data_IF_205883616319
#
_entry.id   IF_205883616319
#
_cell.length_a   1.000
_cell.length_b   1.000
_cell.length_c   1.000
_cell.angle_alpha   90.00
_cell.angle_beta   90.00
_cell.angle_gamma   90.00
#
_symmetry.space_group_name_H-M   'P 1'
#
loop_
_entity.id
_entity.type
_entity.pdbx_description
1 polymer ?
#
# COMPACT_ATOMS: atom_id res chain seq x y z
N UNK A 1 -20.75 -13.40 25.41
CA UNK A 1 -20.22 -11.89 24.54
C UNK A 1 -19.91 -12.99 22.83
N UNK A 2 -19.93 -11.52 22.33
CA UNK A 2 -19.74 -11.81 20.94
C UNK A 2 -18.64 -10.55 20.73
N UNK A 3 -18.07 -10.54 19.58
CA UNK A 3 -16.55 -9.49 19.26
C UNK A 3 -16.87 -10.02 17.62
N UNK A 4 -17.28 -8.27 17.22
CA UNK A 4 -17.49 -8.23 15.60
C UNK A 4 -16.08 -7.78 15.13
N UNK A 5 -14.80 -8.11 14.69
CA UNK A 5 -13.88 -7.04 14.19
C UNK A 5 -14.24 -6.68 12.80
N UNK A 6 -14.44 -5.21 12.71
CA UNK A 6 -14.74 -4.74 10.97
C UNK A 6 -13.36 -3.84 10.82
N UNK A 7 -13.32 -4.18 9.42
CA UNK A 7 -12.10 -3.33 9.14
C UNK A 7 -11.99 -3.04 7.77
N UNK A 8 -11.23 -1.73 7.19
CA UNK A 8 -11.24 -1.16 5.95
C UNK A 8 -10.83 -1.82 5.05
N UNK A 9 -9.08 -2.00 5.23
CA UNK A 9 -8.66 -2.04 4.14
C UNK A 9 -8.65 -4.10 4.03
N UNK A 10 -9.05 -4.91 5.28
CA UNK A 10 -9.27 -5.96 4.74
C UNK A 10 -10.27 -6.57 4.16
N UNK A 11 -10.27 -7.73 3.46
CA UNK A 11 -11.08 -8.86 3.39
C UNK A 11 -10.92 -9.78 3.45
N UNK A 12 -12.28 -11.24 3.58
CA UNK A 12 -11.76 -12.37 4.03
C UNK A 12 -12.65 -13.56 3.45
N UNK A 13 -11.97 -14.42 2.65
CA UNK A 13 -12.56 -15.50 1.93
C UNK A 13 -12.14 -16.64 2.82
N UNK A 14 -13.22 -17.65 3.05
CA UNK A 14 -12.89 -18.71 3.35
C UNK A 14 -12.51 -19.89 2.15
N UNK A 15 -11.37 -20.57 2.38
CA UNK A 15 -10.84 -21.62 1.77
C UNK A 15 -10.75 -23.05 2.10
N UNK A 16 -10.98 -24.11 2.20
CA UNK A 16 -10.99 -25.36 2.50
C UNK A 16 -10.89 -25.49 4.64
N UNK A 17 -9.85 -25.40 4.35
CA UNK A 17 -8.94 -25.46 5.66
C UNK A 17 -8.39 -24.10 6.40
N UNK A 18 -8.35 -22.70 5.81
CA UNK A 18 -7.91 -21.39 6.00
C UNK A 18 -8.45 -20.64 5.55
N UNK A 19 -8.37 -19.62 6.02
CA UNK A 19 -9.19 -17.98 5.64
C UNK A 19 -8.28 -17.22 5.05
N UNK A 20 -8.42 -16.95 3.80
CA UNK A 20 -7.62 -15.97 2.87
C UNK A 20 -7.87 -14.68 3.59
N UNK A 21 -7.04 -13.88 3.33
CA UNK A 21 -6.77 -12.69 4.36
C UNK A 21 -6.20 -11.72 2.77
N UNK A 22 -7.30 -11.05 2.12
CA UNK A 22 -7.16 -9.99 1.32
C UNK A 22 -6.85 -8.89 1.88
N UNK A 23 -5.45 -8.03 1.63
CA UNK A 23 -5.56 -6.67 2.11
C UNK A 23 -4.77 -5.88 0.93
N UNK A 24 -5.53 -4.51 0.98
CA UNK A 24 -5.03 -3.78 -0.32
C UNK A 24 -5.52 -3.54 -1.64
N UNK A 25 -6.71 -4.79 -1.96
CA UNK A 25 -6.68 -5.32 -2.84
C UNK A 25 -6.24 -6.02 -3.60
N UNK A 26 -4.74 -5.94 -3.70
CA UNK A 26 -3.78 -6.80 -4.51
C UNK A 26 -2.88 -7.76 -3.55
N UNK A 27 -2.90 -7.32 -2.48
CA UNK A 27 -2.34 -8.15 -1.59
C UNK A 27 -3.13 -9.23 -0.81
N UNK A 28 -2.73 -10.31 -0.49
CA UNK A 28 -2.97 -11.68 0.84
C UNK A 28 -1.82 -12.16 1.34
N UNK A 29 -2.42 -13.17 2.41
CA UNK A 29 -2.12 -13.88 3.25
C UNK A 29 -2.93 -15.01 3.58
N UNK A 30 -2.19 -15.70 4.49
CA UNK A 30 -3.60 -16.87 4.31
C UNK A 30 -3.53 -17.30 6.45
N UNK A 31 -4.64 -17.52 7.05
CA UNK A 31 -4.50 -17.72 8.51
C UNK A 31 -5.47 -19.19 8.54
N UNK A 32 -4.72 -20.24 9.35
CA UNK A 32 -5.38 -21.46 9.35
C UNK A 32 -6.35 -21.63 9.95
N UNK A 33 -7.51 -22.15 10.04
CA UNK A 33 -8.71 -21.95 10.99
C UNK A 33 -8.88 -22.64 12.13
N UNK A 34 -7.82 -23.31 12.18
CA UNK A 34 -7.09 -24.00 13.61
C UNK A 34 -6.29 -22.75 14.81
N UNK A 35 -6.08 -22.30 13.79
CA UNK A 35 -5.64 -21.20 15.12
C UNK A 35 -6.43 -19.79 15.35
N UNK A 36 -7.46 -19.62 14.24
CA UNK A 36 -8.67 -19.12 14.69
C UNK A 36 -9.59 -19.30 15.55
N UNK A 37 -9.98 -20.51 15.84
CA UNK A 37 -10.56 -21.26 16.45
C UNK A 37 -9.78 -20.80 17.90
N UNK A 38 -8.43 -21.03 18.24
CA UNK A 38 -7.76 -20.65 19.42
C UNK A 38 -8.04 -19.78 20.03
N UNK A 39 -8.65 -18.64 18.98
CA UNK A 39 -9.39 -17.36 19.68
C UNK A 39 -10.49 -17.75 20.17
N UNK A 40 -11.16 -18.19 19.55
CA UNK A 40 -12.47 -18.65 19.51
C UNK A 40 -13.61 -18.76 18.35
N UNK A 41 -14.62 -19.58 18.73
CA UNK A 41 -15.22 -19.87 17.80
C UNK A 41 -15.71 -18.89 16.22
N UNK A 42 -15.54 -18.89 15.30
CA UNK A 42 -15.68 -17.36 14.42
C UNK A 42 -16.74 -18.22 12.59
N UNK A 43 -16.91 -16.55 12.50
CA UNK A 43 -17.62 -16.66 11.60
C UNK A 43 -17.03 -15.73 10.80
N UNK A 44 -16.92 -15.42 9.48
CA UNK A 44 -16.27 -14.63 7.98
C UNK A 44 -17.05 -14.07 7.50
N UNK A 45 -17.33 -12.99 7.08
CA UNK A 45 -18.07 -11.59 6.53
C UNK A 45 -17.12 -11.43 5.30
N UNK A 46 -17.85 -10.72 4.52
CA UNK A 46 -16.92 -9.78 3.98
C UNK A 46 -15.58 -9.16 4.22
N UNK A 47 -15.83 -8.01 5.04
CA UNK A 47 -15.19 -7.16 5.67
C UNK A 47 -15.19 -7.00 7.36
N UNK A 48 -15.55 -8.42 7.86
CA UNK A 48 -15.80 -8.18 9.35
C UNK A 48 -15.26 -10.09 9.77
N UNK A 49 -14.70 -10.49 10.78
CA UNK A 49 -14.69 -11.54 11.51
C UNK A 49 -15.43 -11.45 12.54
N UNK A 50 -16.29 -12.28 13.05
CA UNK A 50 -16.83 -12.85 14.57
C UNK A 50 -16.44 -13.49 15.32
N UNK A 51 -15.95 -13.05 16.48
CA UNK A 51 -15.74 -14.09 17.31
C UNK A 51 -16.93 -14.72 18.55
N UNK A 52 -17.36 -15.82 19.06
CA UNK A 52 -17.89 -15.86 19.40
C UNK A 52 -17.46 -16.36 20.90
N UNK A 53 -18.03 -16.03 22.03
CA UNK A 53 -17.35 -16.83 23.62
C UNK A 53 -16.39 -15.63 24.08
N UNK A 54 -16.13 -14.99 23.34
CA UNK A 54 -14.93 -13.77 23.58
C UNK A 54 -15.45 -12.52 23.91
N UNK A 55 -14.40 -11.36 24.75
CA UNK A 55 -15.04 -10.16 24.59
C UNK A 55 -13.85 -9.76 23.30
N UNK A 56 -14.72 -7.95 23.04
CA UNK A 56 -13.93 -7.79 21.80
C UNK A 56 -12.54 -7.37 22.20
N UNK A 57 -12.38 -6.96 23.37
CA UNK A 57 -10.26 -6.38 23.47
C UNK A 57 -9.67 -7.78 23.19
N UNK A 58 -9.90 -8.61 24.05
CA UNK A 58 -9.28 -9.78 24.12
C UNK A 58 -9.56 -10.51 22.64
N UNK A 59 -9.83 -10.68 21.75
CA UNK A 59 -10.49 -11.24 20.25
C UNK A 59 -9.56 -10.14 19.35
N UNK A 60 -9.41 -8.84 19.72
CA UNK A 60 -9.01 -7.58 18.61
C UNK A 60 -7.46 -8.23 18.95
N UNK A 61 -6.72 -8.27 20.27
CA UNK A 61 -5.51 -8.04 20.78
C UNK A 61 -5.50 -9.63 19.79
N UNK A 62 -5.48 -10.89 20.60
CA UNK A 62 -5.06 -12.01 19.64
C UNK A 62 -4.96 -12.09 18.36
N UNK A 63 -6.13 -11.44 17.37
CA UNK A 63 -6.24 -11.52 16.17
C UNK A 63 -5.45 -10.65 15.66
N UNK A 64 -5.05 -9.41 16.31
CA UNK A 64 -4.09 -8.69 15.26
C UNK A 64 -2.93 -9.14 15.36
N UNK A 65 -2.44 -10.10 16.92
CA UNK A 65 -1.26 -10.48 16.63
C UNK A 65 -1.14 -11.82 15.77
N UNK A 66 -2.04 -12.46 15.44
CA UNK A 66 -1.95 -13.16 14.18
C UNK A 66 -2.10 -12.39 12.63
N UNK A 67 -2.54 -11.58 12.61
CA UNK A 67 -2.85 -10.63 11.64
C UNK A 67 -1.16 -10.42 11.27
N UNK A 68 -0.40 -9.77 12.38
CA UNK A 68 0.63 -9.49 12.41
C UNK A 68 1.73 -10.12 11.95
N UNK A 69 2.02 -11.60 12.61
CA UNK A 69 2.69 -12.58 11.74
C UNK A 69 2.73 -12.87 10.68
N UNK A 70 1.16 -13.10 10.00
CA UNK A 70 0.59 -13.97 8.65
C UNK A 70 0.95 -12.61 7.74
N UNK A 71 1.24 -11.15 7.91
CA UNK A 71 1.86 -10.20 7.04
C UNK A 71 3.50 -11.00 6.93
N UNK A 72 3.65 -11.07 8.06
CA UNK A 72 5.60 -11.93 7.10
C UNK A 72 5.30 -12.47 6.02
N UNK A 73 4.51 -13.43 5.17
CA UNK A 73 4.17 -13.74 4.33
C UNK A 73 3.42 -13.34 3.62
N UNK A 74 3.26 -12.40 3.15
CA UNK A 74 2.16 -11.48 2.43
C UNK A 74 2.36 -11.65 0.64
N UNK A 75 1.53 -12.05 0.35
CA UNK A 75 2.03 -12.77 -1.49
C UNK A 75 1.17 -11.31 -2.25
N UNK A 76 1.53 -10.88 -3.28
CA UNK A 76 1.37 -10.46 -4.68
C UNK A 76 0.01 -11.30 -5.32
N UNK A 77 -1.04 -10.81 -5.38
CA UNK A 77 -2.14 -11.00 -6.18
C UNK A 77 -1.89 -11.64 -7.84
N UNK A 78 -0.80 -10.45 -8.33
CA UNK A 78 -0.32 -10.25 -9.70
C UNK A 78 0.75 -11.20 -9.97
N UNK A 79 1.58 -11.50 -9.49
CA UNK A 79 2.78 -12.12 -9.49
C UNK A 79 3.16 -13.15 -8.68
N UNK A 80 2.24 -13.46 -7.69
CA UNK A 80 2.78 -14.66 -6.95
C UNK A 80 3.88 -14.29 -6.13
N UNK A 81 4.45 -12.94 -5.79
CA UNK A 81 5.50 -12.62 -5.35
C UNK A 81 5.27 -12.51 -3.89
N UNK A 82 6.33 -13.03 -2.61
CA UNK A 82 6.59 -12.43 -1.39
C UNK A 82 6.70 -10.76 -1.61
N UNK A 83 5.64 -10.04 -0.63
CA UNK A 83 5.42 -8.75 -0.23
C UNK A 83 5.79 -8.53 0.64
N UNK A 84 6.66 -7.50 0.90
CA UNK A 84 7.20 -6.93 2.48
C UNK A 84 6.37 -5.41 2.45
N UNK A 85 5.39 -5.41 3.50
CA UNK A 85 4.71 -3.95 3.97
C UNK A 85 5.56 -3.61 5.14
N UNK A 86 5.87 -2.31 4.62
CA UNK A 86 6.62 -0.75 5.32
C UNK A 86 5.61 -0.44 5.64
N UNK A 87 5.67 -0.27 7.28
CA UNK A 87 4.65 0.68 7.80
C UNK A 87 5.20 0.90 8.93
N UNK A 88 4.78 1.87 9.72
CA UNK A 88 5.71 3.34 10.85
C UNK A 88 6.35 1.75 11.87
N UNK A 89 5.59 1.28 12.23
CA UNK A 89 6.29 0.26 13.28
C UNK A 89 7.35 -0.85 12.33
N UNK A 90 7.27 -0.63 11.38
CA UNK A 90 8.82 -1.96 10.81
C UNK A 90 9.91 -1.38 11.34
N UNK A 91 9.97 0.14 11.53
CA UNK A 91 11.25 0.42 11.86
C UNK A 91 12.12 0.91 10.52
N UNK A 92 12.13 0.16 9.82
CA UNK A 92 12.14 0.96 8.03
C UNK A 92 12.41 2.21 7.67
N UNK A 93 13.58 2.92 7.23
CA UNK A 93 13.53 4.20 6.68
C UNK A 93 13.16 4.00 5.50
N UNK A 94 12.07 5.31 5.59
CA UNK A 94 11.82 5.10 3.93
C UNK A 94 12.76 6.01 2.54
N UNK A 95 14.08 6.53 3.45
CA UNK A 95 14.91 7.08 2.82
C UNK A 95 16.18 6.41 2.60
N UNK A 96 16.87 6.83 1.66
CA UNK A 96 17.58 6.20 0.99
C UNK A 96 17.90 4.49 -0.09
N UNK A 97 16.69 3.80 -0.36
CA UNK A 97 16.87 2.88 -0.86
C UNK A 97 15.91 3.48 -2.65
N UNK A 98 16.09 2.96 -3.56
CA UNK A 98 15.71 2.87 -4.60
C UNK A 98 14.56 2.28 -4.93
N UNK A 99 14.19 1.19 -4.31
CA UNK A 99 12.85 0.45 -4.24
C UNK A 99 11.71 0.99 -3.87
N UNK A 100 12.02 1.91 -2.70
CA UNK A 100 10.32 2.15 -2.27
C UNK A 100 10.72 3.61 -1.38
N UNK A 101 9.40 4.03 -0.98
CA UNK A 101 9.99 5.39 0.02
C UNK A 101 10.01 6.67 -0.51
N UNK A 102 11.07 7.59 -0.24
CA UNK A 102 10.98 8.84 -0.65
C UNK A 102 12.42 9.38 -0.85
N UNK A 103 12.83 9.79 -2.34
CA UNK A 103 14.43 9.94 -2.64
C UNK A 103 13.92 11.57 -3.18
N UNK A 104 14.82 12.48 -1.73
CA UNK A 104 15.20 13.94 -2.59
C UNK A 104 16.49 14.16 -3.82
N UNK A 105 16.14 14.45 -4.76
CA UNK A 105 16.87 14.71 -5.72
C UNK A 105 18.17 16.00 -5.69
N UNK A 106 18.10 16.27 -4.68
CA UNK A 106 18.53 17.86 -4.55
C UNK A 106 18.26 18.90 -4.96
N UNK A 107 17.54 18.71 -5.78
CA UNK A 107 16.32 19.60 -6.72
C UNK A 107 14.56 20.30 -5.93
N UNK A 108 13.62 20.73 -6.44
CA UNK A 108 12.72 20.81 -5.95
C UNK A 108 11.65 19.36 -6.13
N UNK A 109 12.45 18.30 -6.56
CA UNK A 109 11.87 16.91 -6.78
C UNK A 109 12.33 16.06 -5.26
N UNK A 110 11.38 15.61 -4.63
CA UNK A 110 11.30 14.51 -4.52
C UNK A 110 10.73 13.14 -4.60
N UNK A 111 11.26 12.55 -4.88
CA UNK A 111 10.59 11.12 -5.80
C UNK A 111 9.49 10.34 -4.66
N UNK A 112 8.31 10.07 -4.79
CA UNK A 112 7.84 9.11 -4.26
C UNK A 112 7.37 7.83 -4.58
N UNK A 113 7.66 6.48 -3.72
CA UNK A 113 7.59 5.58 -4.01
C UNK A 113 6.79 4.32 -3.24
N UNK A 114 5.48 4.21 -3.54
CA UNK A 114 4.54 3.19 -2.38
C UNK A 114 4.50 1.84 -2.86
N UNK A 115 4.72 2.01 -3.85
CA UNK A 115 5.02 0.55 -4.51
C UNK A 115 5.66 -0.09 -5.78
N UNK A 116 6.00 -1.32 -5.99
CA UNK A 116 6.63 -2.05 -6.67
C UNK A 116 6.40 -3.06 -7.78
N UNK A 117 4.92 -2.96 -7.40
CA UNK A 117 4.31 -3.57 -8.64
C UNK A 117 3.88 -3.07 -9.95
N UNK A 118 3.92 -3.86 -11.07
CA UNK A 118 3.55 -3.94 -12.22
C UNK A 118 2.23 -4.94 -12.92
N UNK A 119 1.38 -4.36 -13.60
CA UNK A 119 0.59 -5.02 -14.43
C UNK A 119 1.15 -5.41 -15.82
N UNK A 120 2.20 -5.13 -15.90
CA UNK A 120 3.12 -4.78 -17.55
C UNK A 120 4.80 -5.65 -17.20
N UNK A 121 4.80 -5.93 -18.52
CA UNK A 121 6.25 -6.83 -18.44
C UNK A 121 7.28 -6.03 -19.42
N UNK A 122 7.15 -5.17 -19.37
CA UNK A 122 7.87 -4.21 -20.32
C UNK A 122 8.88 -4.65 -20.45
N UNK A 123 9.88 -5.25 -21.99
CA UNK A 123 10.64 -5.51 -22.37
C UNK A 123 11.83 -4.58 -22.23
N UNK A 124 11.83 -3.34 -21.69
CA UNK A 124 12.79 -2.30 -21.73
C UNK A 124 12.84 -1.74 -20.46
N UNK A 125 12.02 -2.27 -18.97
CA UNK A 125 11.76 -2.35 -17.94
C UNK A 125 13.24 -1.96 -17.41
N UNK A 126 13.79 -1.15 -16.92
CA UNK A 126 15.31 -0.74 -16.49
C UNK A 126 14.84 -1.06 -14.46
N UNK A 127 13.95 -1.02 -14.29
CA UNK A 127 13.32 -1.52 -12.72
C UNK A 127 13.16 -3.27 -12.72
N UNK A 128 13.04 -4.09 -13.96
CA UNK A 128 12.33 -5.30 -13.82
C UNK A 128 11.11 -5.87 -12.47
N UNK A 129 10.19 -4.79 -13.58
CA UNK A 129 8.77 -4.95 -12.57
C UNK A 129 7.86 -5.96 -13.31
N UNK A 130 6.51 -6.35 -12.95
CA UNK A 130 5.50 -6.89 -13.31
C UNK A 130 5.56 -8.35 -13.16
N UNK A 131 4.67 -8.94 -13.88
CA UNK A 131 4.35 -10.82 -13.60
C UNK A 131 5.76 -11.53 -14.74
N UNK A 132 6.22 -11.12 -15.62
CA UNK A 132 7.52 -11.59 -15.98
C UNK A 132 8.82 -11.62 -15.01
N UNK A 133 8.88 -10.53 -14.34
CA UNK A 133 9.74 -10.06 -13.73
C UNK A 133 10.63 -11.12 -12.84
N UNK A 134 11.90 -10.68 -12.62
CA UNK A 134 13.38 -11.66 -11.92
C UNK A 134 13.49 -11.66 -10.95
N UNK A 135 12.56 -10.73 -10.03
CA UNK A 135 12.51 -10.33 -8.84
C UNK A 135 11.45 -11.04 -8.04
N UNK A 136 12.34 -11.05 -6.76
CA UNK A 136 11.46 -12.25 -5.63
C UNK A 136 11.29 -11.15 -5.04
N UNK A 137 10.64 -10.67 -4.89
CA UNK A 137 10.01 -9.41 -3.80
C UNK A 137 9.83 -8.25 -3.84
N UNK A 138 8.71 -7.83 -3.97
CA UNK A 138 7.75 -6.78 -4.07
C UNK A 138 8.06 -5.81 -2.81
N UNK A 139 7.63 -4.56 -2.77
CA UNK A 139 7.33 -3.62 -1.77
C UNK A 139 5.87 -2.99 -1.51
N UNK A 140 5.30 -2.83 -0.48
CA UNK A 140 4.34 -1.93 -0.49
C UNK A 140 4.67 -0.93 0.86
N UNK A 141 4.88 0.43 0.43
CA UNK A 141 4.30 1.28 2.23
C UNK A 141 2.94 1.75 2.29
N UNK A 142 3.07 1.99 3.84
CA UNK A 142 1.95 2.24 4.29
C UNK A 142 1.51 3.93 3.85
N UNK A 143 0.37 4.46 3.53
CA UNK A 143 0.25 5.74 3.77
C UNK A 143 0.42 6.79 4.59
N UNK A 144 0.23 6.57 5.29
CA UNK A 144 0.62 7.62 6.55
C UNK A 144 1.93 7.89 7.17
N UNK A 145 2.67 6.58 6.65
CA UNK A 145 4.11 6.42 6.93
C UNK A 145 5.09 7.10 6.21
N UNK A 146 4.33 7.15 4.33
CA UNK A 146 4.73 7.47 3.74
C UNK A 146 4.68 9.80 3.60
N UNK A 147 3.24 10.12 4.19
CA UNK A 147 3.28 11.46 4.29
C UNK A 147 4.04 11.95 5.47
N UNK A 148 4.11 10.96 6.79
CA UNK A 148 4.93 11.42 7.55
C UNK A 148 6.36 11.79 7.60
N UNK A 149 6.90 11.22 6.77
CA UNK A 149 8.43 11.21 6.65
C UNK A 149 8.48 12.38 5.19
N UNK A 150 7.75 12.35 4.19
CA UNK A 150 7.88 13.26 3.04
C UNK A 150 7.39 14.53 4.07
N UNK A 151 6.62 14.62 4.95
CA UNK A 151 6.19 16.57 5.69
C UNK A 151 7.61 17.12 6.58
N UNK A 152 8.70 16.00 7.09
CA UNK A 152 9.71 16.19 7.78
C UNK A 152 10.95 16.53 6.79
N UNK A 153 10.70 15.41 5.60
CA UNK A 153 11.74 16.31 4.41
C UNK A 153 11.38 17.67 3.96
N UNK A 154 10.29 17.65 3.66
CA UNK A 154 9.77 18.93 3.21
C UNK A 154 9.69 19.87 4.03
N UNK A 155 9.68 19.78 5.12
CA UNK A 155 10.15 20.64 6.51
C UNK A 155 11.45 21.30 6.86
N UNK A 156 12.30 19.77 6.51
CA UNK A 156 14.09 20.19 6.61
C UNK A 156 14.45 20.95 5.05
N UNK A 157 13.95 20.88 3.80
CA UNK A 157 14.58 21.43 3.16
C UNK A 157 13.95 22.69 3.08
N UNK A 158 12.60 23.40 3.48
CA UNK A 158 12.73 24.70 3.71
C UNK A 158 12.10 25.28 2.30
N UNK A 159 11.35 24.50 1.36
CA UNK A 159 11.45 25.17 -0.03
C UNK A 159 9.95 24.81 0.43
N UNK A 160 9.39 26.30 -0.67
CA UNK A 160 7.74 26.11 -0.68
C UNK A 160 7.42 25.62 -1.99
N UNK A 161 8.25 25.06 -2.77
CA UNK A 161 7.99 24.72 -4.52
C UNK A 161 8.24 23.35 -4.71
N UNK A 162 7.96 22.29 -4.18
CA UNK A 162 8.66 21.16 -4.17
C UNK A 162 7.53 20.52 -5.12
N UNK A 163 7.53 19.80 -5.73
CA UNK A 163 7.20 18.73 -6.92
C UNK A 163 7.46 17.24 -6.09
N UNK A 164 6.16 16.69 -5.11
CA UNK A 164 6.48 15.17 -4.82
C UNK A 164 6.07 14.12 -6.15
N UNK A 165 7.01 13.87 -7.13
CA UNK A 165 6.80 13.31 -7.84
C UNK A 165 6.53 11.77 -7.73
N UNK A 166 5.49 11.44 -7.90
CA UNK A 166 4.98 9.38 -7.84
C UNK A 166 5.79 8.93 -9.05
N UNK A 167 7.22 8.51 -8.93
CA UNK A 167 7.63 8.29 -9.36
C UNK A 167 7.54 6.17 -10.23
N UNK A 168 7.14 5.93 -11.16
CA UNK A 168 6.86 4.48 -12.03
C UNK A 168 8.52 3.46 -11.13
N UNK A 169 9.01 3.49 -9.84
CA UNK A 169 9.31 2.19 -9.58
C UNK A 169 8.28 0.68 -9.86
N UNK A 170 7.26 1.20 -9.91
CA UNK A 170 6.26 0.62 -10.14
C UNK A 170 4.87 1.07 -11.03
N UNK A 171 3.81 0.30 -11.02
CA UNK A 171 2.64 0.63 -11.55
C UNK A 171 1.96 1.65 -10.15
N UNK A 172 1.66 2.61 -10.11
CA UNK A 172 1.72 3.87 -9.15
C UNK A 172 0.28 3.61 -9.09
N UNK A 173 -0.93 3.33 -10.06
CA UNK A 173 -2.56 3.43 -10.24
C UNK A 173 -2.88 1.90 -9.54
N UNK A 174 -1.81 0.80 -9.58
CA UNK A 174 -2.31 -0.46 -8.54
C UNK A 174 -2.31 -0.49 -7.12
N UNK A 175 -1.57 1.38 -6.44
CA UNK A 175 -1.73 1.57 -5.02
C UNK A 175 -3.29 1.98 -4.28
N UNK A 176 -3.68 1.17 -3.83
CA UNK A 176 -5.08 1.23 -3.42
C UNK A 176 -5.53 2.59 -2.80
N UNK A 177 -4.80 3.13 -1.63
CA UNK A 177 -5.04 4.61 -1.37
C UNK A 177 -4.42 5.78 -1.95
N UNK A 178 -4.15 5.63 -3.35
CA UNK A 178 -3.54 6.51 -4.22
C UNK A 178 -3.81 7.90 -4.42
N UNK A 179 -5.71 8.27 -4.48
CA UNK A 179 -6.20 9.06 -4.07
C UNK A 179 -5.98 9.62 -3.08
N UNK A 180 -6.10 9.32 -1.48
CA UNK A 180 -5.83 9.55 -0.45
C UNK A 180 -4.01 9.88 -0.50
N UNK A 181 -3.68 9.55 -0.81
CA UNK A 181 -2.15 10.04 -0.58
C UNK A 181 -1.21 10.90 -1.60
N UNK A 182 -2.32 11.05 -2.63
CA UNK A 182 -1.94 12.55 -3.40
C UNK A 182 -2.67 13.36 -2.68
N UNK A 183 -4.00 13.54 -2.31
CA UNK A 183 -4.61 14.37 -1.06
C UNK A 183 -3.71 14.92 0.08
N UNK A 184 -2.96 13.80 0.82
CA UNK A 184 -2.23 13.73 1.72
C UNK A 184 -1.04 14.57 1.53
N UNK A 185 -0.33 14.06 0.18
CA UNK A 185 0.76 14.89 -0.19
C UNK A 185 0.69 17.22 -0.42
N UNK A 186 -0.80 16.82 -1.27
CA UNK A 186 -1.38 18.36 -1.41
C UNK A 186 -1.85 18.97 -0.38
N UNK A 187 -1.42 18.45 0.53
CA UNK A 187 -1.97 18.91 2.08
C UNK A 187 -0.80 19.46 2.66
N UNK A 188 0.49 18.73 2.42
CA UNK A 188 1.98 19.33 3.11
C UNK A 188 2.47 21.15 2.70
N UNK A 189 2.42 21.72 3.73
CA UNK A 189 3.00 23.31 3.31
C UNK A 189 3.91 23.25 2.78
N UNK A 190 4.94 23.43 1.34
CA UNK A 190 5.45 23.52 0.60
C UNK A 190 5.66 22.78 -0.49
N UNK A 191 4.94 21.59 -0.45
CA UNK A 191 4.14 20.76 -1.54
C UNK A 191 3.56 22.00 -2.40
N UNK A 192 4.23 22.01 -3.88
CA UNK A 192 3.22 22.92 -5.51
C UNK A 192 2.29 22.59 -5.71
N UNK A 193 3.15 21.11 -5.96
CA UNK A 193 2.35 20.25 -7.52
C UNK A 193 2.99 18.76 -6.42
N UNK A 194 1.65 17.87 -7.30
CA UNK A 194 2.47 16.47 -7.29
C UNK A 194 2.31 15.50 -8.51
N UNK A 195 3.32 15.66 -9.21
CA UNK A 195 3.10 14.53 -10.74
C UNK A 195 3.28 13.39 -10.29
N UNK A 196 2.81 12.28 -11.45
CA UNK A 196 2.43 11.03 -11.64
C UNK A 196 3.03 10.39 -13.17
N UNK A 197 4.14 9.53 -12.61
CA UNK A 197 4.33 8.35 -13.81
C UNK A 197 3.18 7.04 -13.97
N UNK A 198 2.96 7.17 -14.65
CA UNK A 198 2.01 5.53 -15.40
C UNK A 198 2.22 4.86 -16.68
N UNK A 199 1.86 4.07 -16.61
CA UNK A 199 1.89 3.17 -18.17
C UNK A 199 -0.15 3.77 -18.93
N UNK A 200 -0.79 4.20 -17.60
CA UNK A 200 -2.06 4.51 -18.34
C UNK A 200 -2.89 3.45 -18.22
N UNK A 201 -3.09 2.52 -18.28
CA UNK A 201 -3.83 1.09 -18.65
C UNK A 201 -4.69 1.36 -17.65
N UNK A 202 -4.99 1.73 -16.54
CA UNK A 202 -5.94 1.69 -15.37
C UNK A 202 -6.90 2.94 -15.58
N UNK A 203 -5.92 3.91 -16.48
CA UNK A 203 -6.71 5.41 -15.90
C UNK A 203 -8.01 5.03 -16.77
N UNK A 204 -9.10 5.02 -16.06
CA UNK A 204 -10.76 5.16 -16.35
C UNK A 204 -11.15 6.34 -15.80
N UNK A 205 -12.62 6.56 -16.88
CA UNK A 205 -12.81 7.93 -16.30
C UNK A 205 -13.35 8.38 -15.21
N UNK A 206 -13.53 7.28 -14.03
CA UNK A 206 -14.29 7.50 -12.99
C UNK A 206 -12.46 7.59 -12.06
N UNK A 207 -11.20 7.28 -12.56
CA UNK A 207 -10.16 7.50 -11.99
C UNK A 207 -9.90 8.87 -12.25
N UNK A 208 -10.07 9.45 -14.05
CA UNK A 208 -10.00 11.03 -14.36
C UNK A 208 -10.27 11.64 -13.44
N UNK A 209 -11.62 11.45 -12.83
CA UNK A 209 -13.07 12.43 -12.25
C UNK A 209 -12.27 12.79 -10.94
N UNK A 210 -12.05 11.48 -10.23
CA UNK A 210 -11.21 11.57 -9.35
C UNK A 210 -10.06 12.32 -9.04
N UNK A 211 -8.96 12.50 -10.01
CA UNK A 211 -7.78 13.12 -10.41
C UNK A 211 -7.91 14.58 -10.32
N UNK A 212 -9.10 15.18 -11.51
CA UNK A 212 -9.32 16.76 -12.24
C UNK A 212 -9.72 17.28 -10.53
N UNK A 213 -9.99 16.44 -9.44
CA UNK A 213 -10.68 17.09 -7.75
C UNK A 213 -9.18 17.08 -7.17
N UNK A 214 -8.44 16.94 -7.40
CA UNK A 214 -6.91 16.60 -6.80
C UNK A 214 -5.96 17.25 -7.61
N UNK A 215 -5.76 18.41 -8.19
CA UNK A 215 -5.10 19.40 -8.84
C UNK A 215 -3.57 18.64 -9.21
N UNK A 216 -4.25 17.19 -9.54
CA UNK A 216 -2.50 16.06 -9.97
C UNK A 216 -2.40 17.29 -11.76
N UNK A 217 -1.01 17.41 -11.78
CA UNK A 217 -0.25 17.85 -12.57
C UNK A 217 -0.28 17.28 -13.53
N UNK A 218 -0.89 17.55 -15.34
CA UNK A 218 0.14 16.97 -16.01
C UNK A 218 1.24 17.37 -16.84
N UNK A 219 1.86 16.68 -17.04
CA UNK A 219 2.94 17.15 -17.72
C UNK A 219 2.45 16.28 -19.23
N UNK A 220 2.47 17.22 -20.38
CA UNK A 220 1.94 17.25 -21.86
C UNK A 220 3.19 16.81 -22.10
N UNK A 221 3.32 15.54 -22.80
CA UNK A 221 4.79 14.80 -23.43
C UNK A 221 4.91 16.26 -24.43
N UNK A 222 5.96 16.37 -24.82
CA UNK A 222 6.80 17.65 -25.84
C UNK A 222 6.94 17.30 -27.34
#
# INVERSE_FOLDING_TARGET
AMAELIFKDLSFEREKDKVRVNFLRLFYTYLEEVTLRKIAPFEVNKNSILFKDVSEHSARKKFEFLLFNSFKHLKNRLNNKTTVYIHQSSGIPLMGTNYFGLIDRGTNIIEVKPITSCNISCIFCSVDEGPGSRRRVDFIVEKDYILKELRKLVEFKGSSNIDAHINAQGEPTLYADMVELVRGIMSIKGIKTSSIDTNGLLLTKNWQGSQGKLGLGRQAPI
#
